data_IF_114421851246
#
_entry.id   IF_114421851246
#
_cell.length_a   1.000
_cell.length_b   1.000
_cell.length_c   1.000
_cell.angle_alpha   90.00
_cell.angle_beta   90.00
_cell.angle_gamma   90.00
#
_symmetry.space_group_name_H-M   'P 1'
#
loop_
_entity.id
_entity.type
_entity.pdbx_description
1 polymer ?
#
# COMPACT_ATOMS: atom_id res chain seq x y z
N UNK A 1 -22.21 -44.55 52.48
CA UNK A 1 -21.76 -43.81 51.20
C UNK A 1 -20.66 -44.45 50.33
N UNK A 2 -21.22 -44.13 48.99
CA UNK A 2 -20.13 -44.42 48.03
C UNK A 2 -20.54 -43.19 46.75
N UNK A 3 -19.65 -41.83 47.12
CA UNK A 3 -19.71 -41.46 45.82
C UNK A 3 -18.81 -42.12 44.74
N UNK A 4 -18.94 -41.78 43.57
CA UNK A 4 -18.29 -41.62 42.26
C UNK A 4 -17.87 -40.83 41.62
N UNK A 5 -16.83 -40.36 41.02
CA UNK A 5 -16.76 -39.12 40.36
C UNK A 5 -17.11 -39.20 38.80
N UNK A 6 -18.08 -38.49 38.30
CA UNK A 6 -17.91 -38.33 37.32
C UNK A 6 -16.78 -37.68 35.94
N UNK A 7 -15.93 -38.02 35.70
CA UNK A 7 -14.74 -37.11 34.72
C UNK A 7 -15.52 -36.89 33.46
N UNK A 8 -16.11 -35.80 32.98
CA UNK A 8 -16.04 -34.96 32.02
C UNK A 8 -15.31 -33.88 31.49
N UNK A 9 -14.75 -35.31 30.50
CA UNK A 9 -13.65 -34.45 29.24
C UNK A 9 -14.13 -33.38 28.42
N UNK A 10 -13.88 -31.93 28.45
CA UNK A 10 -14.21 -31.06 27.28
C UNK A 10 -13.31 -30.72 26.42
N UNK A 11 -13.38 -31.37 25.25
CA UNK A 11 -12.71 -31.10 23.99
C UNK A 11 -12.89 -29.81 23.24
N UNK A 12 -11.57 -29.04 24.05
CA UNK A 12 -11.24 -27.85 23.19
C UNK A 12 -10.48 -27.63 22.30
N UNK A 13 -11.66 -27.51 21.64
CA UNK A 13 -10.94 -27.35 19.59
C UNK A 13 -10.45 -26.14 19.64
N UNK A 14 -9.44 -25.88 19.70
CA UNK A 14 -8.37 -24.87 19.30
C UNK A 14 -8.72 -24.68 17.61
N UNK A 15 -9.25 -23.44 17.16
CA UNK A 15 -9.58 -22.75 15.92
C UNK A 15 -8.04 -21.99 16.03
N UNK A 16 -6.84 -22.27 15.10
CA UNK A 16 -6.10 -21.42 14.86
C UNK A 16 -6.00 -20.61 13.86
N UNK A 17 -6.00 -19.30 14.07
CA UNK A 17 -5.87 -18.54 12.91
C UNK A 17 -5.29 -18.55 11.83
N UNK A 18 -5.15 -19.05 10.91
CA UNK A 18 -4.38 -19.14 9.67
C UNK A 18 -4.12 -17.58 9.52
N UNK A 19 -2.98 -17.71 9.62
CA UNK A 19 -1.49 -16.01 9.00
C UNK A 19 -2.33 -16.40 7.37
N UNK A 20 -2.75 -15.99 7.01
CA UNK A 20 -2.68 -15.62 5.90
C UNK A 20 -1.54 -14.25 5.44
N UNK A 21 -0.81 -14.37 5.46
CA UNK A 21 0.48 -13.35 4.58
C UNK A 21 -0.17 -13.05 3.56
N UNK A 22 -0.72 -11.62 3.59
CA UNK A 22 -1.45 -10.74 3.10
C UNK A 22 -1.07 -10.09 1.39
N UNK A 23 -0.90 -10.33 0.68
CA UNK A 23 -0.34 -10.12 0.16
C UNK A 23 -0.39 -8.24 -0.78
N UNK A 24 0.85 -7.88 -0.97
CA UNK A 24 0.16 -6.66 -1.05
C UNK A 24 0.35 -6.17 -2.29
N UNK A 25 -1.16 -5.73 -2.82
CA UNK A 25 -1.56 -5.54 -4.50
C UNK A 25 -0.61 -4.12 -5.06
N UNK A 26 0.23 -4.12 -5.52
CA UNK A 26 0.61 -3.23 -6.24
C UNK A 26 0.00 -2.46 -7.37
N UNK A 27 -0.48 -1.20 -7.58
CA UNK A 27 -1.20 -0.45 -8.92
C UNK A 27 0.05 -0.91 -10.11
N UNK A 28 -0.32 -0.78 -10.83
CA UNK A 28 0.44 -0.89 -12.24
C UNK A 28 0.56 0.64 -12.61
N UNK A 29 1.77 0.75 -13.20
CA UNK A 29 2.24 2.65 -13.60
C UNK A 29 1.31 3.51 -14.49
N UNK A 30 0.38 2.96 -14.85
CA UNK A 30 -0.90 3.40 -15.61
C UNK A 30 -1.76 3.83 -14.86
N UNK A 31 -2.57 3.16 -13.66
CA UNK A 31 -3.08 3.21 -12.78
C UNK A 31 -2.27 4.55 -11.66
N UNK A 32 -1.28 4.23 -11.50
CA UNK A 32 -0.33 5.36 -10.67
C UNK A 32 -0.36 6.54 -11.44
N UNK A 33 -0.10 6.68 -12.51
CA UNK A 33 0.09 7.62 -13.45
C UNK A 33 -1.20 8.76 -13.32
N UNK A 34 -2.62 7.67 -13.52
CA UNK A 34 -4.06 8.22 -13.41
C UNK A 34 -4.33 8.75 -12.38
N UNK A 35 -3.97 7.98 -10.67
CA UNK A 35 -4.12 8.64 -9.67
C UNK A 35 -3.37 10.12 -9.30
N UNK A 36 -2.07 9.72 -9.45
CA UNK A 36 -0.57 10.95 -9.80
C UNK A 36 -1.58 12.26 -10.49
N UNK A 37 -2.19 12.06 -11.69
CA UNK A 37 -2.96 13.16 -12.17
C UNK A 37 -3.94 13.72 -11.44
N UNK A 38 -5.02 12.67 -10.92
CA UNK A 38 -6.14 13.26 -10.17
C UNK A 38 -5.63 14.20 -9.32
N UNK A 39 -4.56 13.78 -8.64
CA UNK A 39 -3.80 14.48 -7.35
C UNK A 39 -2.95 15.67 -7.83
N UNK A 40 -2.51 15.70 -8.77
CA UNK A 40 -1.94 16.88 -8.90
C UNK A 40 -2.19 17.97 -9.52
N UNK A 41 -3.59 17.71 -10.54
CA UNK A 41 -4.36 18.23 -11.11
C UNK A 41 -4.47 18.11 -12.65
N UNK A 42 -5.01 18.02 -13.56
CA UNK A 42 -5.19 17.98 -15.09
C UNK A 42 -3.63 18.71 -15.49
N UNK A 43 -3.63 20.02 -15.17
CA UNK A 43 -2.61 20.72 -16.01
C UNK A 43 -1.49 20.49 -15.48
N UNK A 44 -0.97 20.34 -14.19
CA UNK A 44 0.40 19.33 -13.94
C UNK A 44 0.63 18.44 -14.48
N UNK A 45 -0.66 17.31 -14.45
CA UNK A 45 -0.62 15.58 -14.98
C UNK A 45 -0.74 15.98 -16.09
N UNK A 46 -0.70 16.76 -17.33
CA UNK A 46 -0.79 16.92 -18.71
C UNK A 46 0.65 17.13 -19.25
N UNK A 47 1.24 17.73 -17.50
CA UNK A 47 3.21 17.74 -18.29
C UNK A 47 3.96 16.41 -17.75
N UNK A 48 3.18 15.92 -17.26
CA UNK A 48 4.16 14.40 -16.69
C UNK A 48 4.71 13.70 -18.05
N UNK A 49 5.74 13.64 -18.40
CA UNK A 49 6.30 13.06 -19.62
C UNK A 49 6.37 11.76 -19.60
N UNK A 50 6.98 11.34 -18.06
CA UNK A 50 7.12 9.77 -17.74
C UNK A 50 7.02 9.93 -16.49
N UNK A 51 6.36 8.41 -15.77
CA UNK A 51 6.42 8.07 -14.34
C UNK A 51 6.73 6.68 -14.46
N UNK A 52 8.31 6.92 -13.00
CA UNK A 52 8.26 5.21 -12.59
C UNK A 52 7.87 5.53 -11.45
N UNK A 53 7.68 3.51 -10.99
CA UNK A 53 7.09 3.02 -9.75
C UNK A 53 8.13 2.39 -9.33
N UNK A 54 8.14 2.51 -8.06
CA UNK A 54 9.27 2.23 -7.01
C UNK A 54 8.73 1.28 -6.25
N UNK A 55 9.86 1.32 -4.86
CA UNK A 55 9.48 0.14 -3.99
C UNK A 55 8.19 0.39 -3.21
N UNK A 56 7.08 -0.16 -2.67
CA UNK A 56 6.07 -0.28 -2.19
C UNK A 56 5.94 -0.86 -1.01
N UNK A 57 5.70 0.05 -0.12
CA UNK A 57 5.47 -1.35 1.18
C UNK A 57 3.75 -0.72 2.18
N UNK A 58 3.14 -1.90 2.98
CA UNK A 58 2.28 -0.64 3.45
C UNK A 58 2.09 0.04 4.33
N UNK A 59 1.14 1.05 4.49
CA UNK A 59 1.12 2.33 4.52
C UNK A 59 1.54 2.04 5.96
N UNK A 60 2.31 3.58 6.84
CA UNK A 60 2.56 3.37 8.18
C UNK A 60 1.53 3.58 9.14
N UNK A 61 0.50 4.54 8.44
CA UNK A 61 -0.64 4.53 9.33
C UNK A 61 -1.81 4.99 8.39
N UNK A 62 -2.03 3.61 7.54
CA UNK A 62 -3.40 3.81 6.60
C UNK A 62 -4.36 4.36 7.54
N UNK A 63 -4.55 5.44 6.59
CA UNK A 63 -6.43 6.15 7.10
C UNK A 63 -7.41 5.34 5.95
N UNK A 64 -6.99 4.02 4.97
CA UNK A 64 -7.65 3.52 3.94
C UNK A 64 -7.55 2.00 4.05
N UNK A 65 -8.43 1.13 4.03
CA UNK A 65 -8.03 -0.75 3.94
C UNK A 65 -7.32 -0.68 2.76
N UNK A 66 -6.19 -1.54 2.96
CA UNK A 66 -4.72 -1.66 1.68
C UNK A 66 -4.50 -0.83 1.32
N UNK A 67 -3.90 0.64 2.18
CA UNK A 67 -3.61 1.05 1.80
C UNK A 67 -1.94 0.84 1.52
N UNK A 68 -1.29 1.88 0.58
CA UNK A 68 0.19 1.49 0.75
C UNK A 68 0.63 2.90 0.16
N UNK A 69 2.11 2.62 0.82
CA UNK A 69 2.92 3.71 0.45
C UNK A 69 3.81 3.30 -0.55
N UNK A 70 4.62 4.29 -1.80
CA UNK A 70 5.15 3.56 -2.70
C UNK A 70 6.45 4.83 -3.01
N UNK A 71 7.69 4.47 -3.64
CA UNK A 71 8.34 5.67 -4.04
C UNK A 71 8.23 5.92 -5.40
N UNK A 72 8.02 7.14 -6.04
CA UNK A 72 7.57 7.24 -7.61
C UNK A 72 8.87 8.71 -8.01
N UNK A 73 9.27 8.20 -9.66
CA UNK A 73 9.94 9.01 -9.92
C UNK A 73 8.76 9.81 -10.87
N UNK A 74 8.70 11.19 -11.08
CA UNK A 74 8.14 12.12 -11.78
C UNK A 74 8.81 13.01 -12.42
N UNK A 75 8.75 12.55 -14.35
CA UNK A 75 8.95 14.30 -15.03
C UNK A 75 8.18 14.69 -15.68
N UNK A 76 8.57 16.14 -15.59
CA UNK A 76 7.59 17.14 -15.90
C UNK A 76 8.89 17.71 -16.72
N UNK A 77 8.77 17.50 -18.05
CA UNK A 77 9.13 18.32 -18.64
C UNK A 77 11.05 18.19 -18.86
N UNK A 78 11.66 18.71 -18.03
CA UNK A 78 12.93 18.67 -18.35
C UNK A 78 13.56 17.93 -16.44
N UNK A 79 12.60 18.58 -15.86
CA UNK A 79 13.14 18.09 -14.38
C UNK A 79 11.95 16.62 -14.15
N UNK A 80 13.43 15.66 -13.26
CA UNK A 80 12.86 14.64 -12.63
C UNK A 80 12.79 14.79 -11.78
N UNK A 81 11.90 14.33 -10.48
CA UNK A 81 12.20 14.32 -9.03
C UNK A 81 11.57 12.90 -8.91
N UNK A 82 12.12 12.66 -7.43
CA UNK A 82 11.93 11.35 -6.85
C UNK A 82 11.14 12.03 -5.72
N UNK A 83 9.71 11.08 -5.61
CA UNK A 83 8.45 11.66 -4.45
C UNK A 83 8.31 10.05 -3.71
N UNK A 84 7.47 10.41 -2.88
CA UNK A 84 6.48 9.18 -2.53
C UNK A 84 4.89 9.87 -2.46
N UNK A 85 4.30 8.59 -2.25
CA UNK A 85 2.85 8.83 -2.11
C UNK A 85 2.44 7.41 -1.84
N UNK A 86 1.15 7.87 -0.64
CA UNK A 86 0.45 6.41 -0.84
C UNK A 86 -0.88 6.81 -1.67
N UNK A 87 -1.13 5.06 -1.49
CA UNK A 87 -2.48 4.99 -2.60
C UNK A 87 -3.37 3.89 -2.33
N UNK A 88 -4.60 3.90 -1.84
CA UNK A 88 -5.88 2.81 -1.67
C UNK A 88 -6.69 2.64 -3.23
N UNK A 89 -7.48 1.85 -2.85
CA UNK A 89 -8.44 1.56 -3.90
C UNK A 89 -9.97 1.88 -3.25
N UNK A 90 -10.33 2.84 -4.19
CA UNK A 90 -11.74 3.49 -4.00
C UNK A 90 -12.48 2.97 -5.20
N UNK A 91 -14.17 2.35 -4.97
CA UNK A 91 -14.99 1.81 -5.86
C UNK A 91 -14.34 2.08 -7.33
N UNK A 92 -12.93 0.60 -7.18
CA UNK A 92 -12.23 -0.01 -7.80
C UNK A 92 -11.25 0.57 -8.80
N UNK A 93 -11.46 1.68 -8.45
CA UNK A 93 -10.22 3.07 -8.98
C UNK A 93 -8.55 3.03 -7.55
N UNK A 94 -7.62 3.26 -8.17
CA UNK A 94 -6.50 3.55 -7.58
C UNK A 94 -6.67 5.49 -7.10
N UNK A 95 -6.63 5.98 -5.83
CA UNK A 95 -6.63 7.25 -5.58
C UNK A 95 -5.51 7.30 -4.62
N UNK A 96 -4.46 8.49 -5.17
CA UNK A 96 -3.59 8.95 -4.48
C UNK A 96 -3.47 10.30 -3.13
N UNK A 97 -2.71 9.94 -2.39
CA UNK A 97 -2.85 10.54 -1.56
C UNK A 97 -1.28 10.96 -0.71
N UNK A 98 -0.66 12.24 -0.68
CA UNK A 98 0.99 12.81 0.49
C UNK A 98 1.01 11.29 1.36
N UNK A 99 1.97 10.88 1.01
CA UNK A 99 2.45 9.79 2.12
C UNK A 99 2.80 10.07 3.52
N UNK A 100 2.75 9.09 4.90
CA UNK A 100 3.28 9.44 5.83
C UNK A 100 4.20 8.62 6.42
N UNK A 101 4.87 7.70 5.06
CA UNK A 101 5.76 6.99 5.42
C UNK A 101 6.90 6.49 4.69
N UNK A 102 7.58 7.93 4.90
CA UNK A 102 8.64 8.76 4.37
C UNK A 102 10.07 8.32 5.68
N UNK A 103 9.35 7.94 6.42
CA UNK A 103 10.98 7.22 7.09
C UNK A 103 11.05 5.65 6.97
N UNK A 104 10.29 5.32 6.44
CA UNK A 104 10.62 3.95 5.93
C UNK A 104 10.50 2.84 4.26
N UNK A 105 10.21 4.62 3.79
CA UNK A 105 10.55 4.01 2.38
C UNK A 105 12.22 4.41 2.16
N UNK A 106 12.68 3.86 0.94
CA UNK A 106 14.37 3.86 0.49
C UNK A 106 14.01 5.56 -0.07
N UNK A 107 15.56 6.46 0.17
CA UNK A 107 15.53 7.20 -0.74
C UNK A 107 17.48 7.67 -0.64
N UNK A 108 18.07 7.70 -1.70
CA UNK A 108 17.14 7.72 -3.46
C UNK A 108 16.65 6.04 -3.46
N UNK A 109 15.85 5.77 -3.87
CA UNK A 109 15.21 4.46 -4.58
C UNK A 109 15.70 3.50 -5.29
N UNK A 110 17.05 2.79 -4.64
CA UNK A 110 17.55 1.87 -5.61
C UNK A 110 16.48 0.88 -7.09
N UNK A 111 15.74 1.24 -7.01
CA UNK A 111 14.20 0.64 -7.88
C UNK A 111 14.10 1.77 -9.13
N UNK A 112 14.60 3.07 -8.82
CA UNK A 112 14.12 4.17 -9.46
C UNK A 112 15.15 4.74 -10.04
N UNK A 113 16.56 3.63 -10.19
CA UNK A 113 17.67 4.45 -10.87
C UNK A 113 17.91 3.33 -12.34
#
# INVERSE_FOLDING_TARGET
>A
MKIRPMILSASFVLCSPLLHAESIRIPTVSEVKQATVELLGKEIGAMISELKLGTCIFAVKPTHPGQIACTLTIRLGAATNETQSDFYQKKGKWVAMPSESQDKLPFPDPKLQ
#
